data_IF_812591065770
#
_entry.id   IF_812591065770
#
_cell.length_a   1.000
_cell.length_b   1.000
_cell.length_c   1.000
_cell.angle_alpha   90.00
_cell.angle_beta   90.00
_cell.angle_gamma   90.00
#
_symmetry.space_group_name_H-M   'P 1'
#
loop_
_entity.id
_entity.type
_entity.pdbx_description
1 polymer ?
#
# COMPACT_ATOMS: atom_id res chain seq x y z
N UNK A 1 14.17 16.18 12.84
CA UNK A 1 15.22 15.28 12.81
C UNK A 1 15.22 13.65 13.72
N UNK A 2 14.42 13.18 13.98
CA UNK A 2 14.00 11.83 14.45
C UNK A 2 13.54 10.62 13.53
N UNK A 3 13.66 10.73 12.58
CA UNK A 3 13.14 9.36 11.91
C UNK A 3 14.32 8.46 11.49
N UNK A 4 15.67 9.12 11.49
CA UNK A 4 16.93 8.57 10.92
C UNK A 4 17.07 7.17 12.23
N UNK A 5 16.82 7.55 13.49
CA UNK A 5 16.82 6.49 14.76
C UNK A 5 16.48 5.39 14.80
N UNK A 6 15.03 5.16 13.95
CA UNK A 6 14.19 4.02 14.30
C UNK A 6 14.60 2.68 13.17
N UNK A 7 16.06 2.16 12.97
CA UNK A 7 16.20 1.43 11.97
C UNK A 7 14.80 0.34 12.32
N UNK A 8 13.96 0.20 11.66
CA UNK A 8 12.98 -1.07 11.57
C UNK A 8 12.97 -2.18 10.74
N UNK A 9 14.73 -2.72 11.43
CA UNK A 9 14.25 -4.57 11.42
C UNK A 9 13.22 -4.97 11.82
N UNK A 10 12.49 -5.70 11.50
CA UNK A 10 11.58 -6.65 11.74
C UNK A 10 12.25 -7.47 12.96
N UNK A 11 11.67 -6.87 14.49
CA UNK A 11 12.62 -8.76 15.27
C UNK A 11 12.01 -9.97 14.75
N UNK A 12 12.93 -10.41 15.33
CA UNK A 12 12.53 -12.63 14.87
C UNK A 12 11.20 -12.94 15.39
N UNK A 13 10.89 -12.17 16.07
CA UNK A 13 9.33 -12.50 16.73
C UNK A 13 7.97 -12.01 16.22
N UNK A 14 8.21 -10.74 15.17
CA UNK A 14 7.28 -10.34 14.53
C UNK A 14 7.13 -10.67 12.90
N UNK A 15 8.25 -11.68 13.29
CA UNK A 15 8.44 -12.21 11.78
C UNK A 15 7.54 -13.81 11.73
N UNK A 16 7.75 -14.30 12.77
CA UNK A 16 6.77 -15.29 13.04
C UNK A 16 5.20 -15.10 12.97
N UNK A 17 4.97 -13.97 13.07
CA UNK A 17 3.46 -13.72 13.11
C UNK A 17 2.81 -13.09 12.14
N UNK A 18 3.80 -12.91 10.84
CA UNK A 18 3.43 -12.54 9.60
C UNK A 18 2.15 -13.73 9.05
N UNK A 19 1.49 -13.24 8.15
CA UNK A 19 1.06 -14.39 7.26
C UNK A 19 1.63 -15.15 6.52
N UNK A 20 1.33 -16.06 5.59
CA UNK A 20 2.30 -17.01 4.98
C UNK A 20 2.28 -16.56 3.67
N UNK A 21 3.27 -15.83 3.01
CA UNK A 21 3.55 -15.17 1.85
C UNK A 21 2.66 -16.55 0.78
N UNK A 22 1.46 -15.98 0.08
CA UNK A 22 1.23 -17.04 -0.68
C UNK A 22 1.57 -17.16 -2.37
N UNK A 23 2.31 -18.32 -2.73
CA UNK A 23 2.96 -17.92 -4.10
C UNK A 23 1.94 -18.20 -4.88
N UNK A 24 0.91 -18.27 -4.91
CA UNK A 24 -0.24 -18.21 -5.90
C UNK A 24 -0.37 -16.56 -6.55
N UNK A 25 -0.12 -15.74 -5.46
CA UNK A 25 -0.26 -14.38 -5.87
C UNK A 25 0.49 -13.52 -5.79
N UNK A 26 1.70 -14.15 -5.99
CA UNK A 26 3.31 -13.68 -6.72
C UNK A 26 3.77 -12.65 -5.64
N UNK A 27 3.66 -12.40 -4.46
CA UNK A 27 3.67 -10.88 -3.46
C UNK A 27 5.26 -11.02 -3.18
N UNK A 28 5.48 -9.90 -4.21
CA UNK A 28 7.08 -9.18 -4.04
C UNK A 28 6.76 -7.81 -3.05
N UNK A 29 7.06 -7.98 -1.16
CA UNK A 29 6.97 -6.91 -0.40
C UNK A 29 7.62 -6.12 -0.84
N UNK A 30 7.28 -4.90 -1.37
CA UNK A 30 8.56 -3.51 -1.05
C UNK A 30 8.76 -3.29 0.26
N UNK A 31 10.32 -3.89 0.36
CA UNK A 31 10.69 -3.64 1.24
C UNK A 31 12.41 -2.55 1.51
N UNK A 32 12.42 -1.95 0.47
CA UNK A 32 13.07 -0.38 0.60
C UNK A 32 12.71 0.93 0.67
N UNK A 33 12.39 1.08 2.07
CA UNK A 33 12.46 2.31 2.56
C UNK A 33 12.66 3.95 1.23
N UNK A 34 14.00 3.65 1.34
CA UNK A 34 14.28 4.65 -0.05
C UNK A 34 13.38 4.68 -1.13
N UNK A 35 13.01 4.07 -1.96
CA UNK A 35 12.18 3.50 -2.78
C UNK A 35 10.30 4.56 -2.28
N UNK A 36 10.06 3.91 -1.14
CA UNK A 36 8.97 4.10 -0.56
C UNK A 36 8.88 5.60 -0.52
N UNK A 37 9.73 6.41 -0.30
CA UNK A 37 10.09 7.70 0.56
C UNK A 37 10.36 8.66 -0.90
N UNK A 38 10.52 7.96 -1.89
CA UNK A 38 11.06 8.96 -2.79
C UNK A 38 9.71 9.02 -3.64
N UNK A 39 8.59 7.66 -3.92
CA UNK A 39 7.98 7.73 -4.28
C UNK A 39 6.70 8.97 -3.91
N UNK A 40 6.64 8.60 -2.19
CA UNK A 40 5.79 9.55 -1.92
C UNK A 40 6.04 11.09 -1.88
N UNK A 41 7.27 11.36 -1.51
CA UNK A 41 7.89 12.79 -1.92
C UNK A 41 7.53 13.35 -3.35
N UNK A 42 7.61 12.23 -4.18
CA UNK A 42 7.40 12.41 -5.63
C UNK A 42 5.44 13.41 -5.87
N UNK A 43 5.13 12.88 -5.31
CA UNK A 43 3.37 13.17 -5.52
C UNK A 43 3.09 14.08 -4.25
N UNK A 44 1.99 14.85 -4.76
CA UNK A 44 1.60 15.94 -4.44
C UNK A 44 0.66 15.62 -2.90
N UNK A 45 0.66 14.81 -2.07
CA UNK A 45 -0.50 14.55 -0.77
C UNK A 45 -0.60 15.47 0.37
N UNK A 46 -1.36 16.50 0.45
CA UNK A 46 -2.00 17.53 1.06
C UNK A 46 -3.06 16.70 2.36
N UNK A 47 -3.87 17.78 3.64
CA UNK A 47 -5.16 17.48 3.90
C UNK A 47 -6.32 17.28 2.97
N UNK A 48 -6.20 17.46 2.16
CA UNK A 48 -7.32 17.85 1.00
C UNK A 48 -7.24 16.54 0.16
N UNK A 49 -6.47 15.58 0.12
CA UNK A 49 -6.25 14.28 -1.06
C UNK A 49 -6.29 13.17 -0.40
N UNK A 50 -7.08 12.52 -0.79
CA UNK A 50 -7.30 11.05 -0.55
C UNK A 50 -6.15 10.36 -1.45
N UNK A 51 -5.94 8.87 -0.57
CA UNK A 51 -5.11 8.07 -1.19
C UNK A 51 -5.52 6.63 -1.20
N UNK A 52 -5.54 5.91 -2.57
CA UNK A 52 -5.97 4.81 -2.61
C UNK A 52 -4.34 3.48 -2.68
N UNK A 53 -4.50 3.00 -1.94
CA UNK A 53 -3.15 1.53 -2.40
C UNK A 53 -4.31 0.93 -2.63
N UNK A 54 -3.11 0.09 -3.26
CA UNK A 54 -3.67 -1.30 -4.33
C UNK A 54 -2.70 -2.60 -3.44
N UNK A 55 -2.92 -3.27 -2.96
CA UNK A 55 -2.57 -4.75 -1.87
C UNK A 55 -1.49 -4.02 -1.05
N UNK A 56 -2.20 -4.53 0.67
CA UNK A 56 -1.39 -4.09 1.76
C UNK A 56 -0.02 -4.61 1.67
N UNK A 57 -0.41 -5.70 1.85
CA UNK A 57 0.88 -6.82 1.95
C UNK A 57 0.95 -6.93 3.64
N UNK A 58 2.03 -6.77 3.67
CA UNK A 58 2.51 -6.77 5.37
C UNK A 58 2.48 -5.16 6.37
N UNK A 59 1.83 -4.04 5.34
CA UNK A 59 1.05 -2.71 5.76
C UNK A 59 2.54 -1.71 5.92
N UNK A 60 3.49 -2.23 5.14
CA UNK A 60 4.96 -1.38 5.18
C UNK A 60 4.23 -0.04 4.14
N UNK A 61 3.97 0.13 3.16
CA UNK A 61 3.83 1.16 2.23
C UNK A 61 2.11 2.18 2.76
N UNK A 62 1.83 0.79 3.76
CA UNK A 62 0.37 1.46 4.31
C UNK A 62 0.63 2.54 5.45
N UNK A 63 1.77 2.23 6.61
CA UNK A 63 2.31 2.62 7.13
C UNK A 63 3.28 3.85 6.76
N UNK A 64 3.85 4.09 5.84
CA UNK A 64 4.45 4.79 4.90
C UNK A 64 3.83 6.34 4.88
N UNK A 65 2.98 5.55 4.38
CA UNK A 65 1.37 6.84 3.66
C UNK A 65 1.27 7.55 4.83
N UNK A 66 0.33 6.76 5.65
CA UNK A 66 -0.14 7.52 6.96
C UNK A 66 0.84 8.28 7.85
N UNK A 67 2.12 7.80 8.06
CA UNK A 67 3.01 8.48 9.06
C UNK A 67 3.66 9.86 8.43
N UNK A 68 3.69 9.48 6.62
CA UNK A 68 4.76 10.81 5.84
C UNK A 68 3.73 11.84 5.19
N UNK A 69 2.27 11.51 5.43
CA UNK A 69 1.43 12.59 4.71
C UNK A 69 0.49 12.58 5.87
N UNK A 70 -0.45 13.63 5.21
CA UNK A 70 -1.35 14.36 6.41
C UNK A 70 -2.95 13.93 5.09
N UNK A 71 -2.72 12.90 4.49
CA UNK A 71 -3.42 12.69 3.49
C UNK A 71 -5.11 12.76 4.28
N UNK A 72 -6.72 12.83 3.88
CA UNK A 72 -7.51 12.99 4.09
C UNK A 72 -8.19 11.33 4.45
N UNK A 73 -7.86 10.84 3.35
CA UNK A 73 -8.02 8.74 3.36
C UNK A 73 -7.27 8.21 2.89
N UNK A 74 -7.09 7.42 3.56
CA UNK A 74 -6.21 6.26 2.94
C UNK A 74 -7.36 5.06 2.76
N UNK A 75 -7.72 4.56 1.35
CA UNK A 75 -8.72 3.40 0.72
C UNK A 75 -6.94 2.52 0.50
N UNK A 76 -7.89 1.09 0.85
CA UNK A 76 -6.25 0.10 0.37
C UNK A 76 -7.23 -1.04 0.15
N UNK A 77 -7.02 -1.57 -1.09
CA UNK A 77 -7.86 -2.96 -1.89
C UNK A 77 -7.42 -4.26 -1.32
N UNK A 78 -7.59 -5.42 -1.02
CA UNK A 78 -6.68 -6.56 -0.82
C UNK A 78 -8.07 -7.47 -1.28
N UNK A 79 -7.55 -8.54 -1.52
CA UNK A 79 -8.29 -9.51 -1.62
C UNK A 79 -7.81 -10.68 -0.79
N UNK A 80 -6.77 -10.82 0.30
CA UNK A 80 -6.21 -11.66 1.04
C UNK A 80 -6.33 -11.64 2.24
N UNK A 81 -7.07 -11.81 2.80
CA UNK A 81 -7.98 -11.49 4.24
C UNK A 81 -7.17 -11.76 5.09
N UNK A 82 -6.01 -12.51 5.32
CA UNK A 82 -5.21 -12.62 6.08
C UNK A 82 -4.58 -11.21 6.52
N UNK A 83 -3.89 -10.61 5.39
CA UNK A 83 -3.10 -9.56 5.35
C UNK A 83 -4.14 -8.58 5.79
N UNK A 84 -5.22 -8.49 5.33
CA UNK A 84 -6.38 -7.00 6.00
C UNK A 84 -6.49 -7.55 7.60
N UNK A 85 -6.42 -8.38 8.00
CA UNK A 85 -6.77 -9.08 9.73
C UNK A 85 -5.41 -8.22 10.18
N UNK A 86 -4.22 -8.84 9.50
CA UNK A 86 -3.10 -8.39 10.14
C UNK A 86 -2.76 -6.78 10.09
N UNK A 87 -2.96 -5.88 9.23
CA UNK A 87 -2.72 -4.93 8.94
C UNK A 87 -4.12 -3.81 9.49
N UNK A 88 -4.96 -4.01 10.09
CA UNK A 88 -6.22 -3.58 10.79
C UNK A 88 -5.86 -4.17 12.47
N UNK A 89 -5.17 -5.18 12.87
CA UNK A 89 -4.55 -5.31 14.05
C UNK A 89 -3.18 -4.73 14.16
N UNK A 90 -2.53 -4.45 13.37
CA UNK A 90 -1.23 -3.53 13.91
C UNK A 90 -1.50 -2.13 13.45
N UNK A 91 -2.69 -1.79 12.99
CA UNK A 91 -2.18 0.12 12.25
C UNK A 91 -3.89 0.54 12.79
N UNK A 92 -4.19 1.39 13.63
CA UNK A 92 -5.03 2.17 14.11
C UNK A 92 -5.06 3.18 14.00
N UNK A 93 -5.77 4.10 12.48
CA UNK A 93 -5.88 5.44 12.24
C UNK A 93 -7.05 5.48 11.65
N UNK A 94 -8.05 6.54 11.84
CA UNK A 94 -9.11 6.77 11.69
C UNK A 94 -9.07 7.31 10.36
N UNK A 95 -7.78 7.65 9.48
CA UNK A 95 -8.06 7.65 7.67
C UNK A 95 -7.84 6.26 7.22
N UNK A 96 -7.56 5.64 7.90
CA UNK A 96 -7.55 4.16 7.04
C UNK A 96 -8.82 3.29 6.43
N UNK A 97 -9.49 2.94 5.65
CA UNK A 97 -10.26 2.08 5.65
C UNK A 97 -9.92 0.88 4.30
N UNK A 98 -9.75 -0.17 4.93
CA UNK A 98 -9.70 -1.45 3.69
C UNK A 98 -10.68 -2.01 3.40
N UNK A 99 -10.68 -2.35 2.06
CA UNK A 99 -11.68 -2.76 1.01
C UNK A 99 -11.16 -3.93 1.04
N UNK A 100 -12.17 -5.35 1.15
CA UNK A 100 -11.79 -6.64 1.05
C UNK A 100 -12.65 -7.08 -0.11
N UNK A 101 -11.58 -6.73 -1.27
CA UNK A 101 -11.92 -6.32 -2.92
C UNK A 101 -10.75 -7.13 -3.74
N UNK A 102 -11.23 -7.19 -5.07
CA UNK A 102 -10.46 -7.60 -5.95
C UNK A 102 -10.12 -6.37 -6.89
N UNK A 103 -9.21 -6.06 -6.91
CA UNK A 103 -9.26 -4.64 -7.68
C UNK A 103 -9.28 -4.82 -9.32
N UNK A 104 -9.34 -5.93 -9.65
CA UNK A 104 -9.55 -5.87 -11.20
C UNK A 104 -10.85 -6.28 -11.52
N UNK A 105 -11.95 -6.49 -10.74
CA UNK A 105 -13.43 -6.11 -10.60
C UNK A 105 -13.71 -4.73 -10.05
N UNK A 106 -13.17 -4.13 -9.34
CA UNK A 106 -13.67 -3.08 -8.83
C UNK A 106 -13.14 -1.69 -9.89
N UNK A 107 -14.48 -0.59 -9.69
CA UNK A 107 -14.64 0.34 -10.72
C UNK A 107 -14.15 1.42 -9.88
N UNK A 108 -13.08 1.79 -9.77
CA UNK A 108 -12.48 2.80 -8.90
C UNK A 108 -12.51 4.10 -8.81
N UNK A 109 -12.89 4.48 -10.27
CA UNK A 109 -13.44 5.83 -11.23
C UNK A 109 -14.96 6.15 -10.27
N UNK A 110 -15.78 5.10 -10.25
CA UNK A 110 -16.82 5.44 -9.35
C UNK A 110 -16.84 4.88 -7.99
N UNK A 111 -16.53 4.36 -7.62
CA UNK A 111 -16.13 3.54 -5.92
C UNK A 111 -15.26 5.22 -4.98
N UNK A 112 -14.57 6.04 -5.98
CA UNK A 112 -13.46 7.12 -5.42
C UNK A 112 -14.04 8.45 -6.26
N UNK A 113 -15.14 8.50 -6.69
CA UNK A 113 -15.54 9.65 -7.41
C UNK A 113 -15.87 10.49 -6.34
N UNK A 114 -16.35 10.27 -5.25
CA UNK A 114 -16.62 11.74 -4.30
C UNK A 114 -15.28 12.22 -3.52
N UNK A 115 -14.24 11.33 -3.84
CA UNK A 115 -12.80 11.57 -2.43
C UNK A 115 -11.72 11.99 -3.43
N UNK A 116 -12.33 13.02 -4.66
CA UNK A 116 -11.07 14.15 -5.34
C UNK A 116 -10.69 14.79 -4.30
N UNK A 117 -9.45 15.44 -4.82
CA UNK A 117 -8.14 14.57 -5.57
C UNK A 117 -7.83 13.56 -5.06
N UNK A 118 -7.26 12.72 -5.86
CA UNK A 118 -6.91 11.30 -5.53
C UNK A 118 -5.53 10.97 -6.09
N UNK A 119 -4.87 10.20 -4.98
CA UNK A 119 -3.32 9.31 -5.60
C UNK A 119 -3.67 8.17 -5.62
N UNK A 120 -2.95 7.50 -6.42
CA UNK A 120 -3.34 5.97 -6.84
C UNK A 120 -1.53 5.74 -6.64
N UNK A 121 -1.51 4.76 -5.41
CA UNK A 121 -0.45 3.95 -5.16
C UNK A 121 -0.52 2.54 -5.34
N UNK A 122 0.61 1.60 -5.61
CA UNK A 122 0.44 0.26 -5.96
C UNK A 122 1.60 -0.01 -5.73
N UNK A 123 1.92 -1.48 -5.19
CA UNK A 123 3.32 -1.92 -4.91
C UNK A 123 2.54 -3.58 -5.86
N UNK A 124 2.68 -3.49 -7.10
CA UNK A 124 2.37 -4.51 -7.71
C UNK A 124 3.45 -5.07 -8.42
N UNK A 125 3.37 -6.69 -8.02
CA UNK A 125 4.67 -7.84 -8.92
C UNK A 125 3.78 -8.09 -10.01
N UNK A 126 4.57 -7.99 -11.10
CA UNK A 126 4.08 -7.95 -12.48
C UNK A 126 3.35 -9.40 -12.97
N UNK A 127 3.07 -9.90 -12.03
CA UNK A 127 2.24 -11.91 -12.16
C UNK A 127 0.75 -11.43 -12.47
N UNK A 128 0.34 -10.58 -11.27
CA UNK A 128 -1.42 -10.61 -11.93
C UNK A 128 -1.86 -9.87 -12.81
N UNK A 129 -1.11 -9.40 -13.33
CA UNK A 129 -1.64 -8.70 -15.03
C UNK A 129 -0.72 -9.80 -16.25
N UNK A 130 -1.91 -10.37 -16.97
CA UNK A 130 -1.83 -11.14 -18.06
C UNK A 130 -0.30 -10.57 -18.89
N UNK A 131 0.46 -11.43 -19.21
CA UNK A 131 1.69 -10.92 -19.65
C UNK A 131 1.80 -9.64 -20.54
N UNK A 132 2.56 -9.48 -20.14
CA UNK A 132 3.19 -7.77 -21.28
C UNK A 132 3.87 -6.90 -19.96
N UNK A 133 5.08 -7.31 -19.22
CA UNK A 133 5.61 -6.62 -18.69
C UNK A 133 6.79 -7.24 -18.03
N UNK A 134 7.82 -7.53 -18.94
CA UNK A 134 9.16 -8.03 -18.16
C UNK A 134 9.85 -6.79 -17.38
N UNK A 135 10.58 -6.99 -16.25
CA UNK A 135 11.36 -5.71 -15.65
C UNK A 135 11.31 -5.96 -14.32
N UNK A 136 12.15 -6.28 -13.28
CA UNK A 136 12.00 -6.12 -12.09
C UNK A 136 11.80 -4.45 -12.06
N UNK A 137 11.51 -4.08 -10.38
CA UNK A 137 11.10 -2.82 -9.73
C UNK A 137 10.27 -1.97 -10.56
N UNK A 138 9.24 -1.98 -10.63
CA UNK A 138 7.82 -1.18 -10.55
C UNK A 138 6.90 -0.96 -9.64
N UNK A 139 6.73 0.56 -9.31
CA UNK A 139 5.54 1.37 -8.28
C UNK A 139 4.90 2.20 -9.99
N UNK A 140 4.01 1.53 -10.35
CA UNK A 140 3.35 1.78 -11.08
C UNK A 140 2.74 3.27 -10.64
N UNK A 141 2.77 4.41 -11.59
CA UNK A 141 2.38 5.48 -10.79
C UNK A 141 1.06 5.70 -12.44
N UNK A 142 -0.52 5.73 -11.31
CA UNK A 142 -1.41 6.44 -12.36
C UNK A 142 -1.47 7.91 -11.95
N UNK A 143 -1.13 8.85 -12.28
CA UNK A 143 -1.73 10.20 -12.72
C UNK A 143 -2.97 10.33 -13.82
N UNK A 144 -4.34 11.42 -12.67
CA UNK A 144 -4.59 12.17 -13.85
C UNK A 144 -4.38 13.28 -13.87
#
# INVERSE_FOLDING_TARGET
MEYKSKRLRLEAEELEKLPIKKKAYGQHFLRNQAVVDRMIHTVNISSETSVAEIGCGDGFLTSAILHQTKCKNLFVYEIDSEWIDYVEKKIRDSRLKINNDDILQVDLEKDLASHKPIVLLANFCGRQLGTHAAGSETARFFFN
#
